data_IF_700500055311
#
_entry.id   IF_700500055311
#
_cell.length_a   1.000
_cell.length_b   1.000
_cell.length_c   1.000
_cell.angle_alpha   90.00
_cell.angle_beta   90.00
_cell.angle_gamma   90.00
#
_symmetry.space_group_name_H-M   'P 1'
#
loop_
_entity.id
_entity.type
_entity.pdbx_description
1 polymer ?
#
# COMPACT_ATOMS: atom_id res chain seq x y z
N UNK A 1 -22.19 14.02 -42.96
CA UNK A 1 -21.27 13.33 -41.80
C UNK A 1 -21.87 11.93 -42.43
N UNK A 2 -20.80 11.36 -43.29
CA UNK A 2 -21.29 9.84 -43.24
C UNK A 2 -20.87 9.06 -42.31
N UNK A 3 -21.10 7.78 -42.02
CA UNK A 3 -21.14 6.50 -41.10
C UNK A 3 -19.47 6.54 -41.35
N UNK A 4 -18.69 7.02 -41.84
CA UNK A 4 -17.68 6.55 -42.48
C UNK A 4 -16.52 7.35 -42.05
N UNK A 5 -16.73 7.86 -41.13
CA UNK A 5 -15.96 9.22 -40.81
C UNK A 5 -15.88 8.67 -39.08
N UNK A 6 -16.09 7.94 -38.43
CA UNK A 6 -15.82 7.25 -37.30
C UNK A 6 -14.46 6.71 -37.23
N UNK A 7 -13.62 7.26 -36.43
CA UNK A 7 -12.25 6.02 -36.36
C UNK A 7 -12.68 4.93 -35.57
N UNK A 8 -12.51 3.54 -36.22
CA UNK A 8 -12.24 2.55 -35.82
C UNK A 8 -11.74 2.12 -34.61
N UNK A 9 -12.59 2.29 -33.52
CA UNK A 9 -11.95 1.95 -32.02
C UNK A 9 -12.26 0.19 -31.85
N UNK A 10 -11.77 -0.83 -32.69
CA UNK A 10 -11.64 -2.23 -33.06
C UNK A 10 -10.93 -2.44 -31.28
N UNK A 11 -11.21 -2.69 -30.16
CA UNK A 11 -10.22 -3.44 -29.39
C UNK A 11 -9.94 -4.81 -29.96
N UNK A 12 -8.76 -4.78 -30.51
CA UNK A 12 -8.15 -6.48 -30.83
C UNK A 12 -8.80 -7.30 -29.85
N UNK A 13 -9.32 -8.02 -30.51
CA UNK A 13 -10.21 -9.72 -29.96
C UNK A 13 -8.81 -10.58 -29.62
N UNK A 14 -8.10 -10.64 -28.72
CA UNK A 14 -6.53 -11.56 -28.55
C UNK A 14 -5.47 -11.23 -28.15
N UNK A 15 -5.17 -10.55 -27.29
CA UNK A 15 -3.61 -10.43 -26.88
C UNK A 15 -3.51 -8.72 -27.19
N UNK A 16 -3.43 -8.01 -26.35
CA UNK A 16 -3.26 -6.81 -25.64
C UNK A 16 -2.23 -6.06 -26.49
N UNK A 17 -1.96 -5.44 -27.23
CA UNK A 17 -0.81 -4.90 -28.12
C UNK A 17 0.34 -4.83 -27.04
N UNK A 18 1.16 -5.47 -27.08
CA UNK A 18 2.83 -4.68 -26.01
C UNK A 18 2.83 -3.28 -26.24
N UNK A 19 2.37 -2.87 -24.96
CA UNK A 19 2.56 -1.72 -24.63
C UNK A 19 3.94 -0.78 -25.37
N UNK A 20 4.97 -1.46 -25.28
CA UNK A 20 6.41 -1.24 -26.09
C UNK A 20 5.59 -1.06 -28.13
N UNK A 21 4.18 -1.34 -28.20
CA UNK A 21 4.31 -1.49 -29.80
C UNK A 21 3.39 -0.01 -29.98
N UNK A 22 3.20 0.65 -28.57
CA UNK A 22 2.39 1.85 -28.85
C UNK A 22 3.59 3.20 -28.75
N UNK A 23 4.71 2.82 -29.03
CA UNK A 23 5.39 4.09 -29.08
C UNK A 23 5.56 4.67 -27.54
N UNK A 24 5.48 4.18 -26.80
CA UNK A 24 5.60 4.43 -25.17
C UNK A 24 7.16 4.33 -25.33
N UNK A 25 7.89 4.96 -25.08
CA UNK A 25 9.45 5.25 -24.83
C UNK A 25 9.49 4.21 -22.85
N UNK A 26 11.05 3.50 -23.06
CA UNK A 26 10.97 2.93 -22.03
C UNK A 26 10.95 4.00 -20.57
N UNK A 27 11.26 5.17 -20.97
CA UNK A 27 11.03 6.20 -19.74
C UNK A 27 10.25 6.65 -18.98
N UNK A 28 8.81 5.90 -19.59
CA UNK A 28 7.74 5.65 -18.73
C UNK A 28 7.52 5.02 -17.79
N UNK A 29 8.86 3.21 -17.85
CA UNK A 29 8.25 2.03 -17.18
C UNK A 29 8.75 3.05 -15.45
N UNK A 30 7.70 3.05 -14.50
CA UNK A 30 8.29 3.39 -13.23
C UNK A 30 9.40 2.23 -12.56
N UNK A 31 10.40 3.26 -12.36
CA UNK A 31 11.53 1.88 -11.75
C UNK A 31 11.15 0.80 -11.16
N UNK A 32 11.84 -0.32 -11.70
CA UNK A 32 11.52 -1.55 -10.58
C UNK A 32 11.99 -1.16 -9.27
N UNK A 33 11.21 -0.91 -8.43
CA UNK A 33 12.05 -1.16 -7.48
C UNK A 33 11.89 -2.26 -6.22
N UNK A 34 12.73 -2.96 -6.81
CA UNK A 34 12.85 -4.13 -5.86
C UNK A 34 13.07 -3.95 -4.77
N UNK A 35 12.31 -3.64 -3.85
CA UNK A 35 12.26 -3.79 -2.36
C UNK A 35 11.35 -4.59 -1.01
N UNK A 36 11.83 -5.21 -0.17
CA UNK A 36 11.13 -6.39 0.44
C UNK A 36 10.98 -6.11 1.69
N UNK A 37 9.70 -6.31 2.12
CA UNK A 37 9.43 -5.97 3.79
C UNK A 37 10.59 -7.37 4.36
N UNK A 38 11.35 -6.61 4.94
CA UNK A 38 12.40 -7.79 6.55
C UNK A 38 11.88 -7.96 8.10
N UNK A 39 11.17 -6.64 8.13
CA UNK A 39 10.42 -6.81 10.12
C UNK A 39 9.31 -6.23 9.42
N UNK A 40 8.39 -7.20 10.89
CA UNK A 40 7.32 -5.83 11.55
C UNK A 40 7.67 -5.82 12.88
N UNK A 41 8.30 -4.53 13.49
CA UNK A 41 8.07 -3.90 14.69
C UNK A 41 6.98 -3.82 14.83
N UNK A 42 6.31 -4.03 16.63
CA UNK A 42 5.27 -3.06 17.24
C UNK A 42 5.42 -2.53 18.35
N UNK A 43 5.03 -1.40 18.62
CA UNK A 43 5.22 -0.48 19.75
C UNK A 43 3.86 -0.35 20.52
N UNK A 44 4.09 -0.19 21.75
CA UNK A 44 2.62 0.36 22.57
C UNK A 44 3.13 1.66 23.46
N UNK A 45 2.70 2.80 23.02
CA UNK A 45 2.67 3.89 23.80
C UNK A 45 1.86 4.37 24.20
N UNK A 46 2.19 4.50 26.09
CA UNK A 46 1.13 5.28 26.70
C UNK A 46 0.67 6.29 26.75
N UNK A 47 -0.06 7.13 26.96
CA UNK A 47 -0.79 8.58 26.73
C UNK A 47 -2.31 8.69 27.55
N UNK A 48 -2.83 9.39 27.05
CA UNK A 48 -4.42 9.38 27.39
C UNK A 48 -5.09 8.51 27.19
N UNK A 49 -4.34 7.82 25.93
CA UNK A 49 -4.84 6.16 25.72
C UNK A 49 -3.55 5.36 25.09
N UNK A 50 -3.68 4.39 24.88
CA UNK A 50 -2.56 3.56 24.65
C UNK A 50 -2.99 3.34 23.03
N UNK A 51 -1.25 4.03 22.33
CA UNK A 51 -1.38 4.15 20.97
C UNK A 51 -0.52 2.44 20.63
N UNK A 52 -0.99 1.95 19.97
CA UNK A 52 -0.31 1.12 18.94
C UNK A 52 0.38 1.32 17.81
N UNK A 53 1.82 1.43 17.39
CA UNK A 53 2.69 1.74 16.38
C UNK A 53 3.49 0.41 15.96
N UNK A 54 2.88 0.62 14.40
CA UNK A 54 3.57 -0.74 13.65
C UNK A 54 4.32 -0.30 12.90
N UNK A 55 5.53 -0.39 12.81
CA UNK A 55 6.33 -0.09 11.76
C UNK A 55 7.23 -1.36 10.92
N UNK A 56 7.14 -1.26 9.98
CA UNK A 56 7.48 -1.82 8.62
C UNK A 56 8.72 -1.55 8.59
N UNK A 57 9.99 -3.03 8.37
CA UNK A 57 11.22 -2.22 7.85
C UNK A 57 11.52 -3.00 6.32
N UNK A 58 12.19 -2.54 5.80
CA UNK A 58 12.54 -3.24 3.72
C UNK A 58 14.20 -3.13 3.71
N UNK A 59 14.97 -3.99 3.38
CA UNK A 59 15.73 -4.21 3.17
C UNK A 59 16.33 -3.12 1.95
N UNK A 60 15.23 -1.92 1.90
CA UNK A 60 15.54 -0.43 1.70
C UNK A 60 16.26 0.50 2.80
N UNK A 61 17.04 1.51 3.01
CA UNK A 61 16.97 2.57 3.69
C UNK A 61 16.05 3.48 4.07
N UNK A 62 14.49 2.63 3.98
CA UNK A 62 13.36 3.14 4.14
C UNK A 62 12.38 2.26 5.12
N UNK A 63 11.72 2.82 6.05
CA UNK A 63 10.78 2.13 6.76
C UNK A 63 9.34 2.87 6.89
N UNK A 64 8.06 2.36 7.01
CA UNK A 64 7.06 3.06 7.19
C UNK A 64 6.53 2.83 8.74
N UNK A 65 5.64 3.67 8.76
CA UNK A 65 4.59 3.86 10.08
C UNK A 65 3.36 4.06 9.91
N UNK A 66 2.71 3.03 10.89
CA UNK A 66 1.37 2.93 11.16
C UNK A 66 0.78 2.96 12.05
N UNK A 67 -0.04 3.24 12.57
CA UNK A 67 -1.21 3.16 13.97
C UNK A 67 -2.06 2.41 14.24
N UNK A 68 -2.75 1.98 15.44
CA UNK A 68 -4.02 1.30 15.69
C UNK A 68 -4.01 1.71 17.19
N UNK A 69 -5.95 1.85 17.49
CA UNK A 69 -6.35 2.22 18.11
C UNK A 69 -6.70 1.20 19.59
N UNK A 70 -6.22 -0.26 18.93
CA UNK A 70 -6.42 -1.09 19.47
C UNK A 70 -5.11 -1.68 19.97
N UNK A 71 -4.28 -1.21 20.67
CA UNK A 71 -3.01 -1.64 20.83
C UNK A 71 -2.61 -3.07 20.96
N UNK A 72 -2.78 -3.17 22.28
CA UNK A 72 -2.06 -4.61 22.61
C UNK A 72 -2.65 -5.46 21.45
N UNK A 73 -3.84 -6.01 21.60
CA UNK A 73 -4.36 -7.55 20.50
C UNK A 73 -3.89 -7.02 19.25
N UNK A 74 -4.20 -5.50 18.43
CA UNK A 74 -3.86 -5.20 17.26
C UNK A 74 -2.12 -5.51 16.92
N UNK A 75 -1.52 -5.18 17.89
CA UNK A 75 -0.18 -5.19 17.97
C UNK A 75 0.69 -7.04 18.18
N UNK A 76 -0.33 -7.52 18.67
CA UNK A 76 0.10 -8.76 18.82
C UNK A 76 -0.17 -9.92 17.37
N UNK A 77 -1.32 -9.08 17.11
CA UNK A 77 -2.09 -10.12 15.21
C UNK A 77 -0.89 -9.47 14.62
N UNK A 78 -0.43 -8.31 14.04
CA UNK A 78 0.60 -7.42 13.49
C UNK A 78 1.67 -8.23 13.42
N UNK A 79 2.60 -8.44 14.59
CA UNK A 79 3.49 -8.92 14.65
C UNK A 79 3.54 -10.87 14.45
N UNK A 80 2.20 -11.14 14.37
CA UNK A 80 1.92 -12.42 13.23
C UNK A 80 1.57 -12.38 12.24
N UNK A 81 1.35 -10.82 11.81
CA UNK A 81 1.46 -11.53 10.44
C UNK A 81 2.70 -10.92 9.37
N UNK A 82 3.79 -11.12 10.05
CA UNK A 82 5.29 -11.06 9.91
C UNK A 82 5.53 -11.99 8.81
N UNK A 83 5.38 -13.23 9.14
CA UNK A 83 5.63 -14.51 8.76
C UNK A 83 5.13 -14.39 7.27
N UNK A 84 4.03 -13.79 6.95
CA UNK A 84 3.38 -14.02 5.89
C UNK A 84 3.36 -12.58 4.82
N UNK A 85 4.35 -11.44 5.76
CA UNK A 85 4.70 -10.75 4.72
C UNK A 85 6.42 -10.61 4.29
N UNK A 86 7.28 -10.93 5.15
CA UNK A 86 8.25 -11.20 4.80
C UNK A 86 8.49 -11.49 3.63
N UNK A 87 10.03 -10.61 2.99
CA UNK A 87 10.07 -11.02 1.05
C UNK A 87 8.70 -10.52 0.69
N UNK A 88 7.63 -9.76 0.81
CA UNK A 88 6.91 -8.94 -0.04
C UNK A 88 7.05 -7.48 -0.43
N UNK A 89 6.59 -7.19 -1.61
CA UNK A 89 7.27 -6.08 -2.06
C UNK A 89 5.99 -4.47 -1.31
N UNK A 90 6.29 -3.72 -0.36
CA UNK A 90 5.36 -2.72 0.46
C UNK A 90 4.90 -1.71 -0.33
N UNK A 91 5.55 -2.15 -2.18
CA UNK A 91 4.66 -0.90 -2.80
C UNK A 91 3.12 -1.65 -3.49
N UNK A 92 3.36 -3.07 -3.11
CA UNK A 92 2.18 -3.54 -3.58
C UNK A 92 1.02 -3.36 -2.32
N UNK A 93 0.66 -2.32 -2.50
CA UNK A 93 -0.69 -2.22 -1.68
C UNK A 93 -1.87 -3.24 -1.77
N UNK A 94 -2.49 -3.23 -2.32
CA UNK A 94 -3.58 -4.34 -2.37
C UNK A 94 -3.01 -5.81 -2.74
N UNK A 95 -2.25 -5.94 -3.33
CA UNK A 95 -1.38 -7.51 -3.14
C UNK A 95 -1.47 -7.89 -1.67
N UNK A 96 -0.60 -6.54 -0.88
CA UNK A 96 -0.66 -7.10 0.68
C UNK A 96 -1.94 -7.28 1.63
N UNK A 97 -2.94 -6.41 1.12
CA UNK A 97 -4.04 -6.44 1.51
C UNK A 97 -5.04 -7.67 1.17
N UNK A 98 -5.00 -8.19 0.03
CA UNK A 98 -5.34 -9.34 -0.53
C UNK A 98 -4.77 -10.40 0.47
N UNK A 99 -3.97 -10.77 0.41
CA UNK A 99 -3.34 -11.53 1.30
C UNK A 99 -3.74 -11.66 2.77
N UNK A 100 -3.66 -10.63 3.66
CA UNK A 100 -3.79 -10.84 4.65
C UNK A 100 -5.46 -11.10 4.63
N UNK A 101 -5.91 -10.22 4.01
CA UNK A 101 -7.82 -10.45 3.81
C UNK A 101 -7.92 -11.98 3.97
N UNK A 102 -7.31 -12.99 2.93
CA UNK A 102 -7.32 -14.39 2.80
C UNK A 102 -6.85 -14.93 4.18
N UNK A 103 -5.91 -14.69 4.32
CA UNK A 103 -5.20 -15.45 5.55
C UNK A 103 -5.46 -15.05 7.20
N UNK A 104 -6.45 -14.22 7.54
CA UNK A 104 -7.30 -13.66 8.34
C UNK A 104 -8.39 -13.40 8.38
N UNK A 105 -9.09 -14.22 7.31
CA UNK A 105 -10.42 -14.07 7.45
C UNK A 105 -11.03 -14.40 8.79
N UNK A 106 -11.94 -13.74 9.65
CA UNK A 106 -12.69 -14.29 10.46
C UNK A 106 -12.24 -13.80 12.16
N UNK A 107 -10.63 -12.95 12.16
CA UNK A 107 -10.10 -12.05 13.36
C UNK A 107 -11.08 -10.74 13.35
N UNK A 108 -11.71 -10.55 12.27
CA UNK A 108 -12.55 -9.26 13.13
C UNK A 108 -12.25 -8.28 12.99
N UNK A 109 -12.30 -7.58 13.95
CA UNK A 109 -12.13 -5.93 14.25
C UNK A 109 -10.42 -5.64 14.70
N UNK A 110 -10.15 -6.95 15.49
CA UNK A 110 -9.07 -6.79 15.75
C UNK A 110 -7.57 -7.35 14.43
N UNK A 111 -8.36 -8.42 13.70
CA UNK A 111 -7.31 -8.46 12.46
C UNK A 111 -7.23 -6.98 11.69
N UNK A 112 -8.54 -6.48 11.62
CA UNK A 112 -8.51 -5.32 10.28
C UNK A 112 -7.54 -4.15 11.09
N UNK A 113 -7.86 -3.69 12.43
CA UNK A 113 -6.94 -2.76 12.82
C UNK A 113 -5.48 -3.03 12.73
N UNK A 114 -5.30 -4.45 12.91
CA UNK A 114 -3.59 -4.85 12.54
C UNK A 114 -3.31 -4.74 11.38
N UNK A 115 -3.82 -5.11 10.03
CA UNK A 115 -3.70 -5.08 8.88
C UNK A 115 -3.71 -3.24 8.08
N UNK A 116 -4.43 -2.91 8.36
CA UNK A 116 -4.82 -1.43 7.81
C UNK A 116 -3.55 -0.57 8.86
N UNK A 117 -3.09 -1.37 9.71
CA UNK A 117 -1.73 -0.25 10.74
C UNK A 117 -0.85 -0.48 9.64
N UNK A 118 -0.47 -1.88 9.41
CA UNK A 118 0.43 -2.39 7.97
C UNK A 118 0.70 -1.72 6.57
N UNK A 119 -0.77 -1.61 6.11
CA UNK A 119 -1.02 -0.83 4.76
C UNK A 119 -0.93 0.73 5.03
N UNK A 120 -1.32 1.15 6.41
CA UNK A 120 -0.71 2.90 6.51
C UNK A 120 0.75 2.87 6.36
N UNK A 121 1.45 2.15 7.11
CA UNK A 121 2.99 1.89 6.85
C UNK A 121 3.49 1.71 5.23
N UNK A 122 2.86 1.00 4.41
CA UNK A 122 3.28 0.30 3.72
C UNK A 122 3.06 2.27 2.39
N UNK A 123 1.67 2.68 2.78
CA UNK A 123 1.82 4.08 2.31
C UNK A 123 2.78 5.28 2.77
N UNK A 124 2.96 5.24 4.09
CA UNK A 124 4.40 6.31 4.26
C UNK A 124 5.32 5.67 3.51
N UNK A 125 5.85 4.13 3.79
CA UNK A 125 7.34 4.02 2.61
C UNK A 125 6.92 4.37 0.96
N UNK A 126 5.50 3.90 0.75
CA UNK A 126 5.42 4.55 -0.84
C UNK A 126 5.54 6.22 -0.93
N UNK A 127 5.13 6.74 0.00
CA UNK A 127 5.30 8.35 -0.11
C UNK A 127 6.79 8.61 0.16
N UNK A 128 7.53 8.24 0.86
CA UNK A 128 8.85 8.30 1.09
C UNK A 128 9.65 8.16 -0.22
N UNK A 129 9.30 7.17 -0.73
CA UNK A 129 9.96 6.48 -1.83
C UNK A 129 9.73 7.17 -3.25
N UNK A 130 9.07 7.58 -3.48
CA UNK A 130 8.02 8.79 -4.42
C UNK A 130 8.12 10.11 -4.20
N UNK A 131 8.97 10.92 -2.88
CA UNK A 131 8.86 12.01 -2.26
C UNK A 131 7.30 12.81 -2.97
N UNK A 132 6.62 12.22 -2.00
CA UNK A 132 5.57 12.28 -2.08
C UNK A 132 4.68 12.51 -0.79
N UNK A 133 3.37 13.31 -0.43
CA UNK A 133 2.59 13.19 0.92
C UNK A 133 1.82 12.17 0.47
N UNK A 134 1.51 11.03 1.26
CA UNK A 134 0.92 10.39 1.27
C UNK A 134 -0.87 10.69 0.65
N UNK A 135 -1.59 11.18 0.87
CA UNK A 135 -2.70 11.83 0.30
C UNK A 135 -2.72 12.25 -0.83
N UNK A 136 -1.33 12.56 -1.72
CA UNK A 136 -1.74 12.67 -3.15
C UNK A 136 -1.97 10.95 -3.76
N UNK A 137 -1.10 10.04 -2.80
CA UNK A 137 -1.61 8.69 -3.29
C UNK A 137 -2.98 8.11 -2.96
N UNK A 138 -3.26 8.83 -2.15
CA UNK A 138 -5.29 8.73 -2.11
C UNK A 138 -6.12 9.42 -2.85
N UNK A 139 -5.72 10.03 -3.89
CA UNK A 139 -6.57 10.99 -4.58
C UNK A 139 -6.58 12.03 -4.31
N UNK A 140 -5.39 12.81 -3.61
CA UNK A 140 -5.14 14.47 -3.55
C UNK A 140 -5.56 15.15 -2.48
N UNK A 141 -5.24 16.70 -2.59
CA UNK A 141 -5.48 17.09 -1.25
C UNK A 141 -7.17 17.73 -1.09
N UNK A 142 -8.00 17.98 -0.15
CA UNK A 142 -8.47 17.98 -0.27
C UNK A 142 -9.18 19.08 0.66
N UNK A 143 -8.32 19.36 1.53
CA UNK A 143 -8.28 21.10 2.39
C UNK A 143 -6.66 21.20 2.98
N UNK A 144 -6.63 22.54 3.26
CA UNK A 144 -5.34 22.74 3.75
C UNK A 144 -5.32 23.10 5.43
N UNK A 145 -6.59 23.45 6.32
CA UNK A 145 -6.79 23.47 7.61
C UNK A 145 -8.37 22.69 7.63
N UNK A 146 -8.12 22.36 9.12
CA UNK A 146 -9.33 21.90 9.59
C UNK A 146 -9.86 22.51 10.99
N UNK A 147 -11.16 23.11 11.21
CA UNK A 147 -11.36 24.35 12.35
C UNK A 147 -11.87 23.24 13.29
N UNK A 148 -11.28 23.17 14.34
CA UNK A 148 -11.01 22.27 15.77
C UNK A 148 -11.88 23.50 16.68
#
# INVERSE_FOLDING_TARGET
MTQDDQPDYRIPQGGGVPWRDMGMEETHRPPERDIEITAIETMAIAGNFTWGIVKVETDADVYGLGETFRAEAALDMAGRMEVDLEGENPLDTDRIRELLEQRYTGTGRIGQAAFTAIETACYDIKGKLFDVPVYELLGGKYRDEIKI
#
